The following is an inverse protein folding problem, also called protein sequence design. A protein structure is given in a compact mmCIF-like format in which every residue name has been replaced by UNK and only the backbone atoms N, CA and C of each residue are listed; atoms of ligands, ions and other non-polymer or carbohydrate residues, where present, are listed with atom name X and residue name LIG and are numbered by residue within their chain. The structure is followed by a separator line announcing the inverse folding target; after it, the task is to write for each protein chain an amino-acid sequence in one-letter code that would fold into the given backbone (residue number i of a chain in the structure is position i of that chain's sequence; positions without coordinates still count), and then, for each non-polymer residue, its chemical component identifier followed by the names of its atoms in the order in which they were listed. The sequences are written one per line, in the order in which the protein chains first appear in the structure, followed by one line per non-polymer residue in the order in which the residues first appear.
data_IF_810302252458
#
_entry.id   IF_810302252458
#
_cell.length_a   1.000
_cell.length_b   1.000
_cell.length_c   1.000
_cell.angle_alpha   90.00
_cell.angle_beta   90.00
_cell.angle_gamma   90.00
#
_symmetry.space_group_name_H-M   'P 1'
#
loop_
_entity.id
_entity.type
_entity.pdbx_description
1 polymer ?
#
# COMPACT_ATOMS: atom_id res chain seq x y z
N UNK A 1 26.20 23.90 6.74
CA UNK A 1 24.94 24.96 6.08
C UNK A 1 24.76 23.41 5.09
N UNK A 2 23.76 22.98 4.53
CA UNK A 2 23.24 21.75 4.13
C UNK A 2 23.12 22.15 2.44
N UNK A 3 24.01 21.46 1.80
CA UNK A 3 23.40 21.34 0.46
C UNK A 3 22.70 20.10 0.22
N UNK A 4 21.95 20.32 -0.80
CA UNK A 4 20.94 19.34 -1.39
C UNK A 4 21.39 18.19 -2.24
N UNK A 5 21.92 17.38 -2.53
CA UNK A 5 22.42 16.62 -3.40
C UNK A 5 21.00 15.81 -4.33
N UNK A 6 20.34 16.55 -5.24
CA UNK A 6 19.78 15.93 -6.69
C UNK A 6 20.11 14.98 -6.92
N UNK A 7 19.75 13.72 -6.53
CA UNK A 7 20.19 12.34 -7.54
C UNK A 7 19.85 12.26 -8.87
N UNK A 8 20.66 12.73 -9.90
CA UNK A 8 20.05 12.84 -11.26
C UNK A 8 20.22 11.17 -11.82
N UNK A 9 18.79 10.89 -12.29
CA UNK A 9 18.83 9.72 -12.89
C UNK A 9 19.26 9.70 -13.83
N UNK A 10 21.15 8.90 -14.15
CA UNK A 10 21.60 8.62 -15.69
C UNK A 10 21.44 7.33 -16.88
N UNK A 11 20.73 8.09 -17.78
CA UNK A 11 20.00 7.57 -18.63
C UNK A 11 20.50 7.32 -19.73
N UNK A 12 21.66 6.12 -19.69
CA UNK A 12 22.61 5.97 -20.86
C UNK A 12 22.07 4.49 -21.07
N UNK A 13 21.67 3.63 -21.04
CA UNK A 13 20.98 2.38 -21.70
C UNK A 13 19.77 1.84 -22.90
N UNK A 14 19.95 1.79 -23.81
CA UNK A 14 19.47 2.14 -24.98
C UNK A 14 17.77 1.21 -24.72
N UNK A 15 18.63 0.13 -24.39
CA UNK A 15 17.27 -1.22 -24.09
C UNK A 15 16.44 -0.88 -22.79
N UNK A 16 16.57 0.11 -21.71
CA UNK A 16 15.31 0.62 -20.75
C UNK A 16 15.17 1.79 -21.67
N UNK A 17 15.40 2.54 -22.29
CA UNK A 17 14.66 3.76 -23.19
C UNK A 17 13.90 2.99 -24.16
N UNK A 18 13.75 1.68 -24.50
CA UNK A 18 12.68 1.43 -25.25
C UNK A 18 12.16 0.87 -24.76
N UNK A 19 12.03 -0.22 -23.46
CA UNK A 19 11.03 -0.25 -22.05
C UNK A 19 10.29 0.74 -21.74
N UNK A 20 11.09 1.55 -21.48
CA UNK A 20 9.97 2.97 -20.72
C UNK A 20 9.25 3.76 -21.74
N UNK A 21 9.84 3.74 -23.00
CA UNK A 21 9.16 3.88 -23.99
C UNK A 21 7.25 3.58 -24.88
N UNK A 22 7.37 2.43 -24.15
CA UNK A 22 6.84 1.00 -24.58
C UNK A 22 5.81 1.30 -23.15
N UNK A 23 6.09 1.51 -22.26
CA UNK A 23 5.37 1.47 -21.05
C UNK A 23 4.62 2.52 -20.86
N UNK A 24 5.01 3.86 -21.43
CA UNK A 24 4.82 5.14 -21.46
C UNK A 24 3.85 5.24 -22.36
N UNK A 25 3.97 4.49 -23.70
CA UNK A 25 2.77 4.56 -24.30
C UNK A 25 1.73 3.50 -24.15
N UNK A 26 1.73 2.74 -23.53
CA UNK A 26 1.00 1.34 -22.84
C UNK A 26 0.44 2.19 -21.50
N UNK A 27 0.74 2.57 -20.70
CA UNK A 27 0.23 3.31 -19.70
C UNK A 27 -0.66 5.21 -19.88
N UNK A 28 -0.30 5.73 -21.10
CA UNK A 28 -1.26 6.53 -21.80
C UNK A 28 -1.91 5.83 -22.74
N UNK A 29 -2.12 4.71 -23.30
CA UNK A 29 -3.51 4.21 -23.75
C UNK A 29 -3.92 3.76 -23.26
N UNK A 30 -3.84 2.99 -21.54
CA UNK A 30 -4.69 2.60 -20.72
C UNK A 30 -5.16 3.51 -19.98
N UNK A 31 -4.81 5.23 -19.80
CA UNK A 31 -5.53 5.78 -19.49
C UNK A 31 -6.53 6.61 -20.11
N UNK A 32 -5.90 6.68 -22.16
CA UNK A 32 -6.84 7.07 -22.45
C UNK A 32 -8.18 6.33 -22.36
N UNK A 33 -8.16 4.77 -22.07
CA UNK A 33 -8.99 4.10 -22.08
C UNK A 33 -10.12 3.80 -21.02
N UNK A 34 -9.18 3.98 -19.81
CA UNK A 34 -9.93 4.12 -18.10
C UNK A 34 -9.19 5.53 -17.31
N UNK A 35 -9.03 6.76 -17.46
CA UNK A 35 -8.87 7.69 -17.16
C UNK A 35 -10.37 8.74 -17.07
N UNK A 36 -9.94 9.06 -16.05
CA UNK A 36 -11.76 10.39 -15.35
C UNK A 36 -11.88 11.28 -17.09
N UNK A 37 -12.42 11.30 -18.01
CA UNK A 37 -12.01 11.76 -19.32
C UNK A 37 -13.51 12.30 -19.56
N UNK A 38 -14.78 12.18 -19.41
CA UNK A 38 -15.78 12.89 -19.63
C UNK A 38 -17.05 12.69 -18.51
N UNK A 39 -17.36 13.99 -17.85
CA UNK A 39 -18.78 14.40 -17.06
C UNK A 39 -20.22 13.94 -17.69
N UNK A 40 -20.01 14.46 -19.22
CA UNK A 40 -21.22 14.51 -19.76
C UNK A 40 -22.26 12.68 -19.63
N UNK A 41 -23.33 12.72 -19.37
CA UNK A 41 -24.03 11.80 -19.39
C UNK A 41 -23.71 10.65 -17.92
N UNK A 42 -22.82 11.10 -16.92
CA UNK A 42 -23.09 10.33 -15.56
C UNK A 42 -23.71 10.66 -14.51
N UNK A 43 -24.21 10.19 -13.96
CA UNK A 43 -25.10 10.86 -12.27
C UNK A 43 -24.10 11.30 -11.68
N UNK A 44 -24.91 12.35 -10.86
CA UNK A 44 -24.43 13.33 -9.83
C UNK A 44 -23.43 12.75 -9.02
N UNK A 45 -23.28 11.51 -8.30
CA UNK A 45 -22.13 10.83 -7.65
C UNK A 45 -20.83 11.07 -8.48
N UNK A 46 -21.10 10.34 -9.49
CA UNK A 46 -20.12 10.10 -10.62
C UNK A 46 -19.34 11.09 -10.91
N UNK A 47 -20.45 11.97 -11.32
CA UNK A 47 -19.40 13.71 -11.79
C UNK A 47 -18.85 14.22 -10.63
N UNK A 48 -19.53 14.12 -9.59
CA UNK A 48 -18.80 14.69 -8.56
C UNK A 48 -17.22 13.89 -7.74
N UNK A 49 -17.50 12.56 -8.39
CA UNK A 49 -16.16 11.86 -8.06
C UNK A 49 -15.58 12.03 -9.31
N UNK A 50 -15.34 12.54 -10.48
CA UNK A 50 -14.69 12.51 -11.40
C UNK A 50 -13.58 14.63 -11.45
N UNK A 51 -14.97 15.36 -11.03
CA UNK A 51 -13.98 16.84 -10.49
C UNK A 51 -13.29 16.57 -9.62
N UNK A 52 -13.44 15.77 -8.59
CA UNK A 52 -12.35 15.54 -7.23
C UNK A 52 -11.20 15.28 -7.66
N UNK A 53 -11.17 13.53 -8.55
CA UNK A 53 -10.07 13.22 -9.26
C UNK A 53 -9.28 14.69 -9.80
N UNK A 54 -9.90 15.32 -10.96
CA UNK A 54 -9.29 16.27 -11.81
C UNK A 54 -8.47 17.34 -10.63
N UNK A 55 -9.01 17.61 -9.43
CA UNK A 55 -8.32 18.89 -8.60
C UNK A 55 -7.19 18.23 -7.93
N UNK A 56 -7.16 16.88 -8.16
CA UNK A 56 -6.78 16.24 -7.07
C UNK A 56 -4.64 16.34 -7.46
N UNK A 57 -3.95 16.80 -6.43
CA UNK A 57 -2.44 17.45 -7.14
C UNK A 57 -1.66 15.86 -6.65
N UNK A 58 -2.18 14.67 -6.09
CA UNK A 58 -1.32 13.32 -6.31
C UNK A 58 -1.87 12.91 -7.06
N UNK A 59 -2.92 12.92 -7.94
CA UNK A 59 -3.39 12.25 -8.76
C UNK A 59 -2.12 12.06 -10.33
N UNK A 60 -2.17 13.77 -10.64
CA UNK A 60 -0.86 14.41 -11.22
C UNK A 60 0.65 13.69 -11.12
N UNK A 61 0.93 13.72 -9.97
CA UNK A 61 2.18 13.76 -9.39
C UNK A 61 2.28 12.10 -9.58
N UNK A 62 1.30 11.47 -9.33
CA UNK A 62 1.63 9.89 -9.43
C UNK A 62 2.00 9.82 -11.13
N UNK A 63 0.98 10.55 -11.75
CA UNK A 63 1.36 10.13 -13.30
C UNK A 63 2.19 10.59 -13.60
N UNK A 64 3.29 11.59 -13.02
CA UNK A 64 4.05 12.18 -13.78
C UNK A 64 5.47 11.02 -13.38
N UNK A 65 5.25 10.40 -11.88
CA UNK A 65 6.48 9.82 -11.48
C UNK A 65 5.62 8.31 -11.22
N UNK A 66 5.04 7.81 -12.73
CA UNK A 66 4.52 6.62 -13.00
C UNK A 66 4.07 5.92 -12.12
N UNK A 67 3.43 6.12 -10.47
CA UNK A 67 2.52 5.48 -9.45
C UNK A 67 1.78 5.02 -10.23
N UNK A 68 0.65 3.87 -10.25
CA UNK A 68 -0.12 3.46 -10.43
C UNK A 68 -1.36 4.22 -9.96
N UNK A 69 -1.07 4.58 -8.92
CA UNK A 69 -2.68 5.40 -7.95
C UNK A 69 -2.17 6.19 -7.27
N UNK A 70 -2.74 7.27 -7.08
CA UNK A 70 -1.93 8.66 -5.81
C UNK A 70 -1.77 7.87 -4.33
N UNK A 71 -2.23 7.12 -3.73
CA UNK A 71 -1.88 5.93 -2.78
C UNK A 71 -0.19 5.89 -2.52
N UNK A 72 0.43 5.74 -3.48
CA UNK A 72 1.89 5.77 -3.61
C UNK A 72 2.46 6.79 -2.16
N UNK A 73 1.37 8.09 -2.40
CA UNK A 73 2.23 8.93 -1.87
C UNK A 73 1.48 9.22 -0.12
N UNK A 74 1.10 8.29 0.39
CA UNK A 74 0.20 7.84 1.65
C UNK A 74 1.82 7.18 2.17
N UNK A 75 2.10 6.03 1.41
CA UNK A 75 2.91 5.17 2.20
C UNK A 75 4.63 5.71 2.25
N UNK A 76 4.89 6.68 0.68
CA UNK A 76 6.07 7.54 1.08
C UNK A 76 6.13 8.42 1.43
N UNK A 77 4.89 9.44 2.01
CA UNK A 77 4.78 10.07 3.38
C UNK A 77 5.28 9.35 4.59
N UNK A 78 4.73 8.62 5.11
CA UNK A 78 4.79 7.81 6.51
C UNK A 78 5.99 7.03 6.19
N UNK A 79 6.89 6.34 4.95
CA UNK A 79 7.73 5.41 4.98
C UNK A 79 9.36 6.92 5.01
N UNK A 80 9.33 8.09 4.19
CA UNK A 80 10.10 9.17 4.81
C UNK A 80 10.16 9.69 5.97
N UNK A 81 8.79 10.03 7.23
CA UNK A 81 9.13 10.03 8.45
C UNK A 81 9.04 9.40 9.31
N UNK A 82 9.39 7.89 9.22
CA UNK A 82 9.06 6.71 9.87
C UNK A 82 10.03 5.85 9.93
N UNK A 83 10.95 6.03 8.54
CA UNK A 83 11.75 4.80 8.24
C UNK A 83 11.32 3.58 8.16
N UNK A 84 10.33 2.81 7.26
CA UNK A 84 9.56 1.98 7.69
C UNK A 84 10.39 0.81 7.07
N UNK A 85 10.97 0.98 5.65
CA UNK A 85 11.75 0.03 5.13
C UNK A 85 13.15 0.32 4.53
N UNK A 86 13.84 -0.34 4.66
CA UNK A 86 15.15 -0.74 4.27
C UNK A 86 15.91 -1.41 2.91
N UNK A 87 16.21 -1.67 2.12
CA UNK A 87 16.84 -2.44 1.72
C UNK A 87 17.68 -4.18 1.99
N UNK A 88 16.90 -5.15 1.27
CA UNK A 88 16.80 -6.72 1.84
C UNK A 88 15.93 -6.91 2.28
N UNK A 89 14.76 -6.59 2.68
CA UNK A 89 13.98 -6.68 3.40
C UNK A 89 12.78 -7.48 2.81
N UNK A 90 11.85 -8.09 3.55
CA UNK A 90 10.87 -8.87 3.12
C UNK A 90 9.43 -8.37 3.26
N UNK A 91 8.59 -8.07 2.86
CA UNK A 91 7.62 -7.13 2.85
C UNK A 91 6.53 -7.83 2.23
N UNK A 92 5.05 -8.27 2.85
CA UNK A 92 3.91 -8.52 2.65
C UNK A 92 2.88 -6.61 1.97
N UNK A 93 2.84 -7.09 1.54
CA UNK A 93 1.15 -5.99 0.70
C UNK A 93 0.05 -6.34 0.69
N UNK A 94 -0.69 -6.30 1.84
CA UNK A 94 -2.25 -7.06 1.58
C UNK A 94 -3.51 -5.72 0.98
N UNK A 95 -4.22 -5.77 0.52
CA UNK A 95 -5.19 -5.11 -0.09
C UNK A 95 -3.93 -4.03 -1.00
N UNK A 96 -3.27 -4.85 -2.00
CA UNK A 96 -2.40 -4.45 -2.35
C UNK A 96 -2.91 -3.34 -3.86
N UNK A 97 -4.28 -3.91 -4.83
CA UNK A 97 -4.03 -3.39 -5.91
C UNK A 97 -4.56 -1.84 -5.89
N UNK A 98 -4.18 -0.61 -7.12
CA UNK A 98 -3.70 -1.39 -8.00
C UNK A 98 -2.29 -1.75 -8.46
N UNK A 99 -1.50 -1.77 -7.18
CA UNK A 99 -0.25 -1.72 -6.73
C UNK A 99 0.60 -0.83 -6.53
N UNK A 100 0.05 0.58 -6.31
CA UNK A 100 1.14 1.34 -5.88
C UNK A 100 1.82 1.71 -4.75
N UNK A 101 1.41 0.83 -3.77
CA UNK A 101 2.04 0.30 -2.78
C UNK A 101 2.96 -0.09 -2.79
N UNK A 102 2.94 -1.41 -3.42
CA UNK A 102 3.85 -2.46 -4.21
C UNK A 102 5.12 -1.85 -4.73
N UNK A 103 4.79 -1.11 -5.75
CA UNK A 103 5.74 -0.09 -6.85
C UNK A 103 6.76 0.22 -5.68
N UNK A 104 6.30 1.12 -4.66
CA UNK A 104 7.17 1.73 -3.39
C UNK A 104 7.82 1.05 -2.43
N UNK A 105 7.34 -0.10 -2.68
CA UNK A 105 7.90 -1.47 -1.32
C UNK A 105 9.24 -1.31 -2.21
N UNK A 106 9.18 -2.48 -3.80
CA UNK A 106 10.33 -2.79 -4.38
C UNK A 106 11.13 -1.84 -4.50
N UNK A 107 11.07 -0.48 -4.88
CA UNK A 107 11.79 0.53 -4.96
C UNK A 107 12.73 0.71 -3.63
N UNK A 108 11.61 0.54 -2.63
CA UNK A 108 12.80 1.07 -0.95
C UNK A 108 13.19 -0.10 -0.45
N UNK A 109 12.96 -1.65 -0.87
CA UNK A 109 13.97 -2.47 -0.03
C UNK A 109 14.48 -3.21 -1.45
N UNK A 110 14.45 -2.18 -2.80
CA UNK A 110 15.51 -2.74 -4.19
C UNK A 110 15.39 -4.42 -3.80
N UNK A 111 14.02 -4.87 -4.39
CA UNK A 111 13.80 -5.96 -4.21
C UNK A 111 13.81 -6.68 -6.13
N UNK A 112 14.19 -5.43 -6.94
CA UNK A 112 14.24 -5.85 -8.45
C UNK A 112 16.59 -5.97 -8.68
N UNK A 113 16.67 -5.60 -7.58
CA UNK A 113 18.59 -5.95 -7.77
C UNK A 113 19.00 -6.82 -6.72
N UNK A 114 18.38 -6.70 -5.22
CA UNK A 114 18.87 -7.49 -4.62
C UNK A 114 17.60 -8.36 -3.79
N UNK A 115 18.39 -9.54 -3.25
CA UNK A 115 17.22 -10.34 -2.19
C UNK A 115 16.60 -10.24 -1.31
N UNK A 116 15.94 -8.97 -1.48
CA UNK A 116 14.37 -8.25 -0.88
C UNK A 116 13.51 -9.32 -1.72
N UNK A 117 12.08 -9.60 -0.48
CA UNK A 117 11.25 -10.19 -1.17
C UNK A 117 9.80 -9.04 -1.11
N UNK A 118 9.18 -9.49 -1.86
CA UNK A 118 7.72 -8.56 -1.82
C UNK A 118 6.52 -9.29 -2.62
N UNK A 119 5.55 -9.64 -1.43
CA UNK A 119 4.39 -10.27 -1.72
C UNK A 119 3.25 -9.68 -1.65
N UNK A 120 2.67 -9.37 -2.58
CA UNK A 120 1.54 -8.22 -2.78
C UNK A 120 0.64 -9.27 -3.08
N UNK A 121 -0.69 -8.88 -2.17
CA UNK A 121 -2.12 -9.97 -2.62
C UNK A 121 -3.24 -9.05 -2.21
N UNK A 122 -4.36 -9.06 -3.13
CA UNK A 122 -5.58 -8.09 -3.23
C UNK A 122 -6.47 -9.29 -3.71
N UNK A 123 -8.08 -8.83 -3.56
CA UNK A 123 -9.02 -9.35 -3.88
C UNK A 123 -9.34 -9.44 -5.42
N UNK A 124 -9.08 -8.25 -5.93
CA UNK A 124 -8.73 -7.21 -7.20
C UNK A 124 -7.16 -8.14 -8.20
N UNK A 125 -7.78 -8.21 -9.24
CA UNK A 125 -6.04 -8.37 -10.04
C UNK A 125 -5.67 -7.14 -9.69
N UNK A 126 -4.15 -7.90 -10.11
CA UNK A 126 -2.99 -6.98 -9.86
C UNK A 126 -2.30 -6.87 -11.13
N UNK A 127 -1.57 -6.16 -11.59
CA UNK A 127 -1.02 -6.23 -13.27
C UNK A 127 0.23 -6.45 -12.42
N UNK A 128 1.12 -7.43 -13.22
CA UNK A 128 2.53 -8.18 -12.64
C UNK A 128 3.45 -6.92 -12.44
N UNK A 129 4.01 -6.95 -11.23
CA UNK A 129 5.14 -5.82 -11.03
C UNK A 129 6.53 -6.65 -10.75
N UNK A 130 7.45 -6.09 -11.67
CA UNK A 130 8.68 -6.99 -11.57
C UNK A 130 9.61 -6.61 -10.43
N UNK A 131 9.86 -7.60 -9.44
CA UNK A 131 10.21 -7.13 -8.02
C UNK A 131 9.34 -7.75 -7.34
N UNK A 132 8.47 -8.20 -7.85
CA UNK A 132 7.12 -8.91 -6.57
C UNK A 132 6.73 -10.03 -7.34
N UNK A 133 6.29 -10.64 -5.73
CA UNK A 133 5.52 -11.99 -6.04
C UNK A 133 3.76 -11.44 -6.22
N UNK A 134 3.43 -11.26 -7.47
CA UNK A 134 1.53 -10.90 -7.04
C UNK A 134 0.84 -12.04 -7.12
N UNK A 135 -0.21 -11.47 -6.32
CA UNK A 135 -1.07 -12.71 -5.91
C UNK A 135 -2.85 -11.66 -6.40
N UNK A 136 -2.59 -11.33 -7.27
CA UNK A 136 -4.23 -10.89 -7.63
C UNK A 136 -5.47 -12.04 -7.44
N UNK A 137 -6.61 -11.37 -7.60
CA UNK A 137 -7.87 -12.32 -7.52
C UNK A 137 -7.92 -12.81 -5.95
N UNK A 138 -7.35 -13.04 -5.43
CA UNK A 138 -7.12 -13.98 -3.83
C UNK A 138 -7.45 -12.59 -2.66
N UNK A 139 -8.58 -13.51 -2.17
CA UNK A 139 -8.96 -12.68 -0.68
C UNK A 139 -8.28 -12.91 0.13
N UNK A 140 -7.20 -12.12 1.39
CA UNK A 140 -6.21 -12.40 2.20
C UNK A 140 -7.07 -12.86 3.40
N UNK A 141 -8.38 -12.72 3.59
CA UNK A 141 -9.07 -13.13 4.93
C UNK A 141 -8.97 -14.98 4.73
N UNK A 142 -9.01 -15.69 3.67
CA UNK A 142 -9.27 -16.73 3.42
C UNK A 142 -7.87 -17.45 3.32
N UNK A 143 -7.80 -18.89 4.65
CA UNK A 143 -6.82 -19.24 4.65
C UNK A 143 -5.85 -20.18 3.65
N UNK A 144 -6.13 -20.21 2.21
CA UNK A 144 -5.53 -20.52 1.49
C UNK A 144 -4.42 -19.46 0.78
N UNK A 145 -5.34 -18.50 0.91
CA UNK A 145 -4.59 -17.30 0.33
C UNK A 145 -3.00 -16.90 1.21
N UNK A 146 -3.60 -17.19 2.63
CA UNK A 146 -2.31 -17.11 3.66
C UNK A 146 -1.39 -18.28 3.58
N UNK A 147 -1.75 -19.27 3.21
CA UNK A 147 -0.72 -20.60 2.67
C UNK A 147 -0.15 -20.03 1.82
N UNK A 148 -0.39 -19.28 0.57
CA UNK A 148 0.16 -19.41 -0.62
C UNK A 148 1.08 -18.18 -0.25
N UNK A 149 1.28 -17.05 0.99
CA UNK A 149 1.94 -16.25 1.49
C UNK A 149 2.65 -16.63 1.96
N UNK A 150 2.72 -17.89 2.74
CA UNK A 150 3.30 -18.19 3.87
C UNK A 150 4.08 -19.12 3.22
N UNK A 151 3.90 -20.03 1.73
CA UNK A 151 4.65 -20.58 1.06
C UNK A 151 5.44 -19.89 -0.37
N UNK A 152 5.60 -18.56 0.20
CA UNK A 152 6.58 -17.72 -0.65
C UNK A 152 7.43 -17.24 0.40
N UNK A 153 7.17 -17.25 1.36
CA UNK A 153 7.99 -16.89 2.77
C UNK A 153 8.96 -18.00 2.71
N UNK A 154 8.60 -19.12 2.54
CA UNK A 154 9.41 -20.37 2.68
C UNK A 154 9.19 -20.65 4.36
N UNK A 155 10.43 -20.57 4.87
CA UNK A 155 11.12 -20.92 6.28
C UNK A 155 11.00 -19.60 7.46
N UNK A 156 11.49 -18.37 6.14
CA UNK A 156 11.61 -17.10 6.79
C UNK A 156 10.06 -16.24 7.31
N UNK A 157 10.35 -15.56 8.32
CA UNK A 157 9.24 -14.35 8.82
C UNK A 157 9.57 -12.31 7.69
N UNK A 158 8.57 -12.10 7.46
CA UNK A 158 8.29 -10.85 6.91
C UNK A 158 9.09 -9.71 7.94
N UNK A 159 9.99 -9.19 7.31
CA UNK A 159 9.92 -7.69 8.35
C UNK A 159 9.17 -6.93 8.35
N UNK A 160 8.41 -6.54 7.30
CA UNK A 160 6.97 -5.43 7.67
C UNK A 160 5.85 -6.21 6.81
N UNK A 161 4.75 -6.29 7.41
CA UNK A 161 3.27 -6.25 7.14
C UNK A 161 2.88 -4.90 6.78
N UNK A 162 1.92 -4.94 5.56
CA UNK A 162 1.32 -3.78 5.26
C UNK A 162 -0.02 -3.74 5.07
N UNK A 163 -0.92 -3.68 5.43
CA UNK A 163 -2.43 -3.62 4.79
C UNK A 163 -3.23 -2.11 4.02
N UNK A 164 -3.34 -1.55 2.68
CA UNK A 164 -3.90 -1.15 2.83
C UNK A 164 -5.62 -1.32 2.23
N UNK A 165 -6.01 -2.46 3.15
CA UNK A 165 -7.69 -3.00 2.32
C UNK A 165 -8.19 -2.14 2.68
N UNK A 166 -9.49 -2.44 2.04
CA UNK A 166 -10.89 -1.43 2.61
C UNK A 166 -11.70 -1.73 1.93
N UNK A 167 -12.92 -2.21 3.33
CA UNK A 167 -14.01 -2.74 2.66
C UNK A 167 -14.92 -1.88 1.91
N UNK A 168 -15.52 -2.11 1.12
CA UNK A 168 -16.32 -1.81 0.19
C UNK A 168 -17.07 -0.57 0.88
N UNK A 169 -17.46 0.84 0.84
CA UNK A 169 -17.98 1.77 1.80
C UNK A 169 -19.39 1.42 1.79
N UNK A 170 -20.22 1.07 2.99
CA UNK A 170 -21.15 1.58 2.99
C UNK A 170 -21.86 2.57 3.19
N UNK A 171 -21.41 3.53 3.65
CA UNK A 171 -21.39 4.88 3.64
C UNK A 171 -22.49 5.40 5.33
N UNK A 172 -21.91 4.55 5.99
CA UNK A 172 -22.42 4.29 7.45
C UNK A 172 -21.24 3.90 8.08
N UNK A 173 -20.32 4.88 8.46
CA UNK A 173 -19.48 5.34 9.49
C UNK A 173 -18.74 4.32 10.55
N UNK A 174 -20.33 3.61 11.30
CA UNK A 174 -19.52 2.65 12.46
C UNK A 174 -19.64 1.83 11.71
N UNK A 175 -20.44 1.08 10.44
CA UNK A 175 -20.39 0.07 10.11
C UNK A 175 -19.15 -0.08 9.11
N UNK A 176 -18.44 1.01 8.14
CA UNK A 176 -16.81 0.70 7.68
C UNK A 176 -16.20 0.80 8.80
N UNK A 177 -16.08 1.23 9.97
CA UNK A 177 -15.34 1.29 11.05
C UNK A 177 -15.05 -0.20 11.53
N UNK A 178 -16.68 -0.92 11.70
CA UNK A 178 -16.46 -2.14 12.37
C UNK A 178 -15.75 -3.33 11.28
N UNK A 179 -15.92 -3.27 9.79
CA UNK A 179 -15.36 -3.57 8.68
C UNK A 179 -13.68 -3.48 8.94
N UNK A 180 -13.84 -2.23 8.50
CA UNK A 180 -12.09 -2.04 9.07
C UNK A 180 -11.66 -2.82 10.21
N UNK A 181 -12.02 -2.73 11.67
CA UNK A 181 -11.74 -3.38 12.58
C UNK A 181 -11.26 -4.92 12.25
N UNK A 182 -12.54 -5.60 11.94
CA UNK A 182 -12.68 -7.19 11.44
C UNK A 182 -11.15 -7.27 10.07
N UNK A 183 -10.85 -6.20 9.15
CA UNK A 183 -9.94 -6.49 8.36
C UNK A 183 -8.14 -6.27 8.84
N UNK A 184 -8.13 -5.42 10.05
CA UNK A 184 -7.00 -5.20 11.31
C UNK A 184 -6.91 -6.57 12.02
N UNK A 185 -8.00 -6.73 12.10
CA UNK A 185 -7.64 -7.65 13.07
C UNK A 185 -7.34 -9.43 12.57
N UNK A 186 -7.57 -9.59 11.00
CA UNK A 186 -7.06 -10.45 10.47
C UNK A 186 -5.79 -10.47 9.93
N UNK A 187 -5.25 -9.37 9.35
CA UNK A 187 -4.09 -8.86 9.19
C UNK A 187 -3.10 -9.29 11.05
N UNK A 188 -3.52 -9.09 11.46
CA UNK A 188 -2.86 -8.96 12.84
C UNK A 188 -2.63 -10.00 13.80
N UNK A 189 -3.41 -11.40 12.93
CA UNK A 189 -3.58 -12.19 13.59
C UNK A 189 -2.30 -13.03 12.20
N UNK A 190 -2.46 -12.74 11.05
CA UNK A 190 -1.88 -13.72 10.21
C UNK A 190 -0.06 -12.90 10.58
N UNK A 191 -0.22 -11.95 11.56
CA UNK A 191 1.55 -10.98 11.76
C UNK A 191 2.16 -11.75 12.66
N UNK A 192 0.84 -12.33 13.87
CA UNK A 192 1.46 -12.85 15.27
C UNK A 192 2.02 -14.26 14.41
N UNK A 193 1.73 -15.30 13.33
CA UNK A 193 2.59 -16.23 12.81
C UNK A 193 3.68 -15.90 11.63
N UNK A 194 3.75 -14.90 10.99
CA UNK A 194 4.08 -14.36 9.97
C UNK A 194 5.31 -13.40 10.28
N UNK A 195 4.83 -12.61 10.78
CA UNK A 195 5.64 -11.58 11.19
C UNK A 195 7.26 -11.92 12.30
N UNK A 196 8.47 -10.96 12.09
CA UNK A 196 10.06 -11.80 12.57
C UNK A 196 9.68 -10.72 13.59
N UNK A 197 10.40 -11.12 15.11
CA UNK A 197 10.93 -10.07 15.78
C UNK A 197 11.20 -9.00 15.19
N UNK A 198 11.24 -7.90 16.26
CA UNK A 198 11.53 -6.88 15.61
C UNK A 198 10.67 -6.07 14.83
N UNK A 199 10.02 -7.08 13.55
CA UNK A 199 8.92 -6.21 12.56
C UNK A 199 8.29 -5.00 12.88
N UNK A 200 7.56 -4.75 11.74
CA UNK A 200 6.68 -3.61 11.34
C UNK A 200 5.34 -3.82 10.76
N UNK A 201 4.15 -3.56 11.65
CA UNK A 201 2.99 -3.63 11.27
C UNK A 201 2.34 -2.53 10.62
N UNK A 202 2.12 -2.20 9.73
CA UNK A 202 1.17 -0.93 9.34
C UNK A 202 0.14 -1.21 8.59
N UNK A 203 -1.12 -0.57 8.95
CA UNK A 203 -2.44 -1.32 8.84
C UNK A 203 -3.23 -0.24 9.01
N UNK A 204 -4.27 0.02 7.39
CA UNK A 204 -5.41 1.31 7.41
C UNK A 204 -6.58 0.97 8.87
N UNK A 205 -7.03 2.04 9.37
CA UNK A 205 -8.11 1.50 9.92
C UNK A 205 -9.19 3.13 9.64
N UNK A 206 -10.46 2.63 10.16
CA UNK A 206 -11.20 3.85 9.87
C UNK A 206 -11.38 4.34 11.55
N UNK A 207 -11.31 5.75 11.67
CA UNK A 207 -11.66 5.99 12.83
C UNK A 207 -13.18 5.80 13.56
N UNK A 208 -12.91 5.36 14.88
CA UNK A 208 -14.27 4.63 15.43
C UNK A 208 -14.20 4.66 16.56
N UNK A 209 -15.10 3.95 17.28
CA UNK A 209 -15.43 3.69 18.63
C UNK A 209 -14.31 2.56 19.30
N UNK A 210 -13.97 1.72 18.70
CA UNK A 210 -13.11 0.27 19.18
C UNK A 210 -11.62 0.89 18.80
N UNK A 211 -11.56 1.91 18.09
CA UNK A 211 -9.77 2.05 17.62
C UNK A 211 -9.11 2.20 18.65
N UNK A 212 -9.10 2.64 20.21
CA UNK A 212 -8.71 2.66 21.81
C UNK A 212 -8.64 0.98 22.35
N UNK A 213 -9.25 0.18 21.72
CA UNK A 213 -9.30 -1.21 22.08
C UNK A 213 -8.40 -1.72 21.30
N UNK A 214 -8.01 -1.84 20.08
CA UNK A 214 -7.40 -2.34 18.58
C UNK A 214 -6.04 -1.58 19.28
N UNK A 215 -5.42 -0.44 19.83
CA UNK A 215 -4.17 -0.17 19.83
C UNK A 215 -3.83 -0.54 21.48
N UNK A 216 -4.92 -0.65 22.18
CA UNK A 216 -4.45 -1.57 23.69
C UNK A 216 -4.33 -2.97 23.08
N UNK A 217 -4.87 -3.66 22.20
CA UNK A 217 -4.93 -5.02 21.85
C UNK A 217 -3.03 -4.81 21.06
N UNK A 218 -2.71 -4.17 20.43
CA UNK A 218 -1.69 -3.84 19.43
C UNK A 218 0.03 -3.85 20.78
N UNK A 219 0.09 -2.88 21.28
CA UNK A 219 0.64 -2.40 22.66
C UNK A 219 0.80 -3.74 23.36
N UNK A 220 0.33 -4.80 23.52
CA UNK A 220 0.60 -5.54 24.12
C UNK A 220 1.82 -6.82 23.43
N UNK A 221 2.09 -6.72 22.11
CA UNK A 221 2.54 -7.33 21.01
C UNK A 221 3.70 -5.90 20.55
N UNK A 222 3.76 -5.32 20.51
CA UNK A 222 4.44 -4.60 19.76
C UNK A 222 5.02 -3.14 20.80
N UNK A 223 6.46 -3.00 20.59
CA UNK A 223 7.16 -1.66 22.04
C UNK A 223 6.39 -0.32 21.43
N UNK A 224 6.24 0.20 20.08
CA UNK A 224 5.45 1.50 20.07
C UNK A 224 4.21 1.14 18.65
N UNK A 225 2.80 1.36 19.11
CA UNK A 225 1.85 1.89 18.21
C UNK A 225 1.95 3.36 18.45
N UNK A 226 1.42 4.05 17.33
CA UNK A 226 0.79 5.17 16.82
C UNK A 226 -0.04 5.26 15.95
N UNK A 227 -0.58 6.16 15.68
CA UNK A 227 -1.77 6.57 14.75
C UNK A 227 -1.21 7.62 13.76
N UNK A 228 -0.99 7.24 12.70
CA UNK A 228 -0.52 8.04 11.49
C UNK A 228 -1.65 8.49 10.44
N UNK A 229 -1.86 9.77 10.09
CA UNK A 229 -2.38 10.31 9.07
C UNK A 229 -1.89 10.92 8.69
N UNK A 230 -1.21 10.31 6.73
CA UNK A 230 -0.86 11.28 5.80
C UNK A 230 -1.07 12.14 5.37
N UNK A 231 -0.79 13.46 5.23
CA UNK A 231 -1.08 14.42 4.52
C UNK A 231 -1.68 13.62 2.72
N UNK A 232 -1.28 13.38 2.66
CA UNK A 232 -1.68 12.44 1.22
C UNK A 232 -3.25 11.63 1.10
N UNK A 233 -3.81 11.70 2.43
CA UNK A 233 -4.96 11.37 2.83
C UNK A 233 -6.14 12.44 2.26
N UNK A 234 -7.04 11.85 2.01
CA UNK A 234 -8.40 12.91 1.73
C UNK A 234 -8.70 13.39 3.01
N UNK A 235 -8.66 14.80 3.34
CA UNK A 235 -9.14 15.68 4.21
C UNK A 235 -10.61 15.14 4.85
N UNK A 236 -11.83 14.65 4.08
CA UNK A 236 -13.12 14.24 4.48
C UNK A 236 -13.05 12.96 4.62
N UNK A 237 -11.70 12.39 4.49
CA UNK A 237 -11.87 10.43 5.01
C UNK A 237 -11.45 10.29 6.38
N UNK A 238 -11.87 9.39 6.84
CA UNK A 238 -11.71 8.91 8.39
C UNK A 238 -10.85 8.15 8.34
N UNK A 239 -10.13 7.99 7.21
CA UNK A 239 -9.10 7.18 7.06
C UNK A 239 -7.74 7.10 8.15
N UNK A 240 -7.23 6.29 8.60
CA UNK A 240 -5.63 6.70 9.32
C UNK A 240 -5.58 5.47 9.42
N UNK A 241 -3.94 5.01 9.79
CA UNK A 241 -2.86 4.18 9.74
C UNK A 241 -2.74 4.10 11.40
N UNK A 242 -2.58 2.74 11.43
CA UNK A 242 -1.67 1.86 12.72
C UNK A 242 -0.54 2.28 12.66
N UNK A 243 0.62 2.76 12.92
CA UNK A 243 1.46 1.80 12.76
C UNK A 243 2.74 0.97 13.98
N UNK A 244 2.89 -0.22 14.01
CA UNK A 244 3.11 -1.01 15.13
C UNK A 244 4.43 -1.14 14.84
N UNK A 245 5.65 -1.00 15.80
CA UNK A 245 6.97 -1.22 15.42
C UNK A 245 7.51 -2.13 16.05
N UNK A 246 8.71 -2.97 16.52
CA UNK A 246 9.47 -3.71 17.58
C UNK A 246 8.48 -4.89 17.65
N UNK A 247 7.92 -5.53 16.96
CA UNK A 247 7.27 -6.88 17.12
C UNK A 247 7.46 -7.65 18.06
N UNK A 248 6.86 -8.47 18.72
CA UNK A 248 7.91 -9.51 20.16
C UNK A 248 7.11 -10.42 20.81
N UNK A 249 6.98 -11.44 20.81
CA UNK A 249 6.42 -12.14 21.09
C UNK A 249 6.71 -12.82 23.11
N UNK A 250 5.80 -12.20 23.83
CA UNK A 250 5.48 -12.64 25.27
C UNK A 250 6.12 -13.98 25.34
#
# INVERSE_FOLDING_TARGET
MTGLSFIRFNFNNFALRKGFIKFHELSLKWYSKFGPTDIKGKNITAQKWLQRQMKDPYIRQAKQENYRCRSAYKLLEMNNKFEIFSPGQRVIDCGAAPGSWTQVVIERVNSSEKSGLVISVDLLDIEALDGAVTLGGCDFTKSETQDMIKKHLDTEKADVILSDMSPSASGIKSLDHDQSIKQVLSVFKFAMECLKEQGTLLVKVFQGSQLDGLINLLDKYFEKVQIVKPHASRVNSSEMYLLARRFFIR
#
